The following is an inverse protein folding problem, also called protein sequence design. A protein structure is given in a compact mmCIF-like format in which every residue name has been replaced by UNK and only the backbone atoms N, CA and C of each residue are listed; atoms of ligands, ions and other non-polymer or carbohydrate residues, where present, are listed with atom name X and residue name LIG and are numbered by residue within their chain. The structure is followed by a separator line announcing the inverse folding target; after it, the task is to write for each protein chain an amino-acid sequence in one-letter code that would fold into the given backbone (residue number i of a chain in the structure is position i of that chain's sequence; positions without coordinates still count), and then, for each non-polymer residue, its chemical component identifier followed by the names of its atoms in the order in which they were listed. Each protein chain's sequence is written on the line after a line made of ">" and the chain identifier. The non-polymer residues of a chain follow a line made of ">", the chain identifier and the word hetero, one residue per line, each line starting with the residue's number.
data_IF_973006981506
#
_entry.id   IF_973006981506
#
_cell.length_a   1.000
_cell.length_b   1.000
_cell.length_c   1.000
_cell.angle_alpha   90.00
_cell.angle_beta   90.00
_cell.angle_gamma   90.00
#
_symmetry.space_group_name_H-M   'P 1'
#
loop_
_entity.id
_entity.type
_entity.pdbx_description
1 polymer ?
#
# COMPACT_ATOMS: atom_id res chain seq x y z
N UNK A 1 -4.99 3.73 5.64
CA UNK A 1 -4.10 4.57 6.51
C UNK A 1 -2.81 4.93 5.78
N UNK A 2 -2.28 6.23 5.72
CA UNK A 2 -0.95 6.38 5.82
C UNK A 2 -0.48 7.87 6.41
N UNK A 3 0.81 7.25 6.31
CA UNK A 3 1.18 8.67 6.74
C UNK A 3 3.06 8.60 6.87
N UNK A 4 3.55 9.99 6.52
CA UNK A 4 4.92 9.99 6.56
C UNK A 4 6.24 9.96 8.00
N UNK A 5 7.20 9.13 7.11
CA UNK A 5 7.89 8.90 7.91
C UNK A 5 9.02 10.04 8.88
N UNK A 6 9.38 9.88 9.83
CA UNK A 6 10.13 11.11 10.73
C UNK A 6 11.26 10.86 9.57
N UNK A 7 12.15 11.85 9.67
CA UNK A 7 13.00 12.25 8.60
C UNK A 7 14.28 11.24 9.28
N UNK A 8 14.42 11.33 11.11
CA UNK A 8 15.49 10.79 12.03
C UNK A 8 15.48 9.25 11.17
N UNK A 9 14.40 8.95 11.05
CA UNK A 9 14.24 7.19 10.65
C UNK A 9 14.09 7.08 9.82
N UNK A 10 13.82 7.35 8.68
CA UNK A 10 14.03 7.71 7.23
C UNK A 10 15.17 7.00 6.69
N UNK A 11 15.05 5.38 6.08
CA UNK A 11 16.52 5.60 6.09
C UNK A 11 17.02 5.94 4.35
N UNK A 12 16.12 5.91 3.70
CA UNK A 12 16.04 6.46 2.34
C UNK A 12 17.07 7.95 2.40
N UNK A 13 16.83 8.97 3.55
CA UNK A 13 17.38 10.49 3.74
C UNK A 13 18.99 10.04 3.30
N UNK A 14 19.81 9.12 2.82
CA UNK A 14 21.31 8.73 3.13
C UNK A 14 20.99 9.41 1.67
N UNK A 15 20.60 9.20 0.68
CA UNK A 15 20.62 9.84 -0.94
C UNK A 15 19.96 10.87 -0.95
N UNK A 16 21.14 11.30 -2.35
CA UNK A 16 21.25 12.87 -2.78
C UNK A 16 19.92 13.71 -3.04
N UNK A 17 18.91 12.41 -3.29
CA UNK A 17 17.81 12.61 -3.69
C UNK A 17 16.54 12.39 -2.78
N UNK A 18 15.25 13.43 -2.52
CA UNK A 18 14.48 12.99 -1.49
C UNK A 18 13.49 12.07 -2.20
N UNK A 19 13.31 10.67 -1.25
CA UNK A 19 12.40 9.71 -1.66
C UNK A 19 11.37 9.63 -0.81
N UNK A 20 10.27 10.33 -1.51
CA UNK A 20 9.15 10.45 -0.59
C UNK A 20 8.30 9.09 0.75
N UNK A 21 9.55 8.51 1.39
CA UNK A 21 9.01 7.29 1.80
C UNK A 21 7.87 7.91 2.88
N UNK A 22 6.66 6.84 2.60
CA UNK A 22 5.45 6.88 3.77
C UNK A 22 5.34 5.52 4.17
N UNK A 23 4.60 5.29 5.45
CA UNK A 23 3.84 4.06 5.97
C UNK A 23 2.65 4.05 5.41
N UNK A 24 2.31 2.94 5.49
CA UNK A 24 0.67 2.47 5.72
C UNK A 24 0.77 1.37 6.46
N UNK A 25 -0.57 1.91 6.60
CA UNK A 25 -1.74 0.27 7.74
C UNK A 25 -3.25 0.28 7.78
N UNK A 26 -3.14 -0.55 6.92
CA UNK A 26 -4.67 -0.72 6.65
C UNK A 26 -5.46 -2.27 7.64
N UNK A 27 -6.49 -1.76 8.07
CA UNK A 27 -7.00 -3.03 9.22
C UNK A 27 -8.61 -3.13 8.46
N UNK A 28 -9.10 -4.19 8.77
CA UNK A 28 -10.78 -4.72 8.62
C UNK A 28 -11.24 -5.81 9.21
N UNK A 29 -12.71 -5.84 9.01
CA UNK A 29 -12.94 -6.70 9.59
C UNK A 29 -14.34 -7.18 8.63
N UNK A 30 -14.72 -8.02 8.85
CA UNK A 30 -15.95 -8.66 8.11
C UNK A 30 -17.32 -9.35 8.91
N UNK A 31 -18.12 -9.26 8.66
CA UNK A 31 -19.25 -9.77 9.53
C UNK A 31 -18.99 -11.35 10.02
N UNK A 32 -18.80 -12.19 9.02
CA UNK A 32 -18.43 -14.04 9.47
C UNK A 32 -16.97 -14.11 11.25
N UNK A 33 -16.77 -12.92 11.49
CA UNK A 33 -16.07 -12.44 11.72
C UNK A 33 -16.14 -12.87 13.35
N UNK A 34 -17.30 -12.12 13.63
CA UNK A 34 -17.66 -11.94 14.74
C UNK A 34 -18.99 -12.69 15.41
N UNK A 35 -19.13 -13.86 14.85
CA UNK A 35 -20.46 -14.99 15.00
C UNK A 35 -19.35 -15.61 16.05
N UNK A 36 -20.06 -16.75 17.22
CA UNK A 36 -19.45 -17.18 18.32
C UNK A 36 -18.35 -18.18 17.91
N UNK A 37 -18.66 -18.44 16.89
CA UNK A 37 -17.48 -19.89 16.57
C UNK A 37 -16.62 -19.49 15.15
N UNK A 38 -16.42 -18.32 15.27
CA UNK A 38 -15.40 -18.10 13.85
C UNK A 38 -14.49 -18.66 13.52
N UNK A 39 -14.24 -19.20 12.62
CA UNK A 39 -13.05 -19.84 12.07
C UNK A 39 -11.66 -19.43 11.60
N UNK A 40 -11.51 -18.30 11.71
CA UNK A 40 -10.46 -17.06 11.71
C UNK A 40 -10.38 -16.21 12.33
N UNK A 41 -9.50 -15.05 12.44
CA UNK A 41 -9.39 -13.87 13.05
C UNK A 41 -10.32 -12.76 12.44
N UNK A 42 -10.74 -12.21 13.83
CA UNK A 42 -11.97 -11.04 14.16
C UNK A 42 -11.21 -10.08 13.03
N UNK A 43 -9.82 -9.53 12.62
CA UNK A 43 -9.24 -8.29 12.18
C UNK A 43 -8.31 -8.89 11.81
N UNK A 44 -8.46 -8.89 9.78
CA UNK A 44 -7.11 -8.90 9.15
C UNK A 44 -6.67 -7.54 8.73
N UNK A 45 -5.18 -7.29 8.94
CA UNK A 45 -4.34 -6.02 8.58
C UNK A 45 -3.01 -6.15 7.22
N UNK A 46 -2.62 -5.15 7.22
CA UNK A 46 -1.68 -5.28 6.54
C UNK A 46 -1.16 -3.90 6.63
N UNK A 47 -0.12 -3.97 6.83
CA UNK A 47 1.22 -2.51 7.04
C UNK A 47 2.57 -2.78 5.98
N UNK A 48 2.88 -1.67 5.88
CA UNK A 48 4.19 -1.52 5.45
C UNK A 48 4.82 -0.15 4.68
N UNK A 49 5.25 -0.14 3.51
CA UNK A 49 6.06 1.09 3.30
C UNK A 49 4.93 1.24 1.66
N UNK A 50 5.07 2.52 1.90
CA UNK A 50 4.12 3.51 0.56
C UNK A 50 5.11 4.48 -0.43
N UNK A 51 5.07 4.26 -1.07
CA UNK A 51 6.24 4.74 -2.08
C UNK A 51 5.29 6.12 -3.17
N UNK A 52 4.83 6.90 -3.07
CA UNK A 52 4.03 8.11 -3.95
C UNK A 52 5.33 8.32 -4.79
N UNK A 53 4.46 8.25 -6.29
CA UNK A 53 5.58 8.77 -7.28
C UNK A 53 4.83 10.14 -8.33
N UNK A 54 5.14 10.79 -8.85
CA UNK A 54 4.68 11.61 -9.72
C UNK A 54 3.34 12.60 -8.97
N UNK A 55 3.72 13.24 -7.83
CA UNK A 55 2.90 13.81 -6.79
C UNK A 55 1.73 12.74 -6.50
N UNK A 56 1.85 11.68 -5.97
CA UNK A 56 1.04 10.78 -5.28
C UNK A 56 0.59 10.13 -6.56
N UNK A 57 0.36 10.49 -7.91
CA UNK A 57 -0.38 9.63 -9.60
C UNK A 57 -0.54 8.64 -8.90
N UNK A 58 0.95 7.43 -8.98
CA UNK A 58 0.83 6.31 -8.73
C UNK A 58 1.54 6.15 -7.04
N UNK A 59 0.64 5.34 -6.30
CA UNK A 59 1.50 5.07 -5.02
C UNK A 59 1.96 3.51 -5.52
N UNK A 60 3.14 3.05 -4.74
CA UNK A 60 3.59 1.70 -4.55
C UNK A 60 3.34 1.44 -3.09
N UNK A 61 2.73 0.04 -2.89
CA UNK A 61 2.52 -0.34 -1.41
C UNK A 61 3.50 -1.65 -1.37
N UNK A 62 4.26 -1.81 -0.64
CA UNK A 62 5.63 -3.03 -0.27
C UNK A 62 5.05 -3.16 1.52
N UNK A 63 3.91 -4.56 1.42
CA UNK A 63 3.95 -4.43 2.66
C UNK A 63 5.33 -5.90 3.61
N UNK A 64 5.46 -5.09 4.72
CA UNK A 64 5.98 -5.88 5.45
C UNK A 64 5.24 -6.74 6.52
N UNK A 65 4.43 -6.23 7.07
CA UNK A 65 3.80 -6.66 8.29
C UNK A 65 2.09 -7.37 7.72
N UNK A 66 1.81 -8.40 7.95
CA UNK A 66 0.38 -8.84 8.07
C UNK A 66 -0.30 -9.63 8.63
N UNK A 67 -1.34 -10.07 9.12
CA UNK A 67 -2.30 -10.79 9.93
C UNK A 67 -1.83 -12.24 9.22
N UNK A 68 -2.15 -13.27 10.18
CA UNK A 68 -1.89 -14.76 9.86
C UNK A 68 -3.05 -15.29 8.55
N UNK A 69 -3.63 -14.95 8.96
CA UNK A 69 -4.58 -15.19 7.41
C UNK A 69 -3.94 -14.96 5.90
N UNK A 70 -3.37 -13.57 5.99
CA UNK A 70 -2.81 -13.11 5.03
C UNK A 70 -1.61 -13.51 4.51
N UNK A 71 -0.92 -14.02 5.72
CA UNK A 71 0.53 -14.39 5.57
C UNK A 71 0.32 -15.65 5.22
N UNK A 72 -0.79 -16.68 5.44
CA UNK A 72 -0.54 -18.40 5.60
C UNK A 72 -1.17 -18.09 3.23
N UNK A 73 -2.30 -17.58 3.09
CA UNK A 73 -2.53 -17.07 2.11
C UNK A 73 -1.36 -16.96 0.92
N UNK A 74 -0.79 -15.85 1.56
CA UNK A 74 0.36 -15.67 0.39
C UNK A 74 1.58 -16.55 0.21
N UNK A 75 1.66 -17.60 1.17
CA UNK A 75 2.58 -18.76 1.46
C UNK A 75 2.06 -19.55 0.53
N UNK A 76 0.36 -20.12 0.58
CA UNK A 76 -0.32 -21.05 0.15
C UNK A 76 -0.15 -21.29 -1.35
N UNK A 77 -0.78 -19.78 -1.72
CA UNK A 77 -1.12 -19.63 -2.93
C UNK A 77 0.10 -18.91 -4.00
N UNK A 78 0.32 -17.60 -3.29
CA UNK A 78 1.55 -17.00 -4.08
C UNK A 78 2.86 -18.14 -4.53
N UNK A 79 3.21 -18.79 -4.05
CA UNK A 79 4.62 -19.65 -4.11
C UNK A 79 6.01 -18.84 -4.37
N UNK A 80 6.32 -19.50 -5.10
CA UNK A 80 7.57 -18.41 -5.36
C UNK A 80 7.35 -17.12 -6.21
N UNK A 81 8.45 -16.36 -5.66
CA UNK A 81 8.16 -14.85 -5.74
C UNK A 81 7.30 -14.08 -4.93
N UNK A 82 6.69 -14.86 -4.36
CA UNK A 82 5.52 -14.49 -3.63
C UNK A 82 5.62 -12.58 -2.89
N UNK A 83 7.03 -12.27 -2.65
CA UNK A 83 7.37 -11.08 -2.72
C UNK A 83 6.70 -9.93 -3.68
N UNK A 84 7.29 -10.13 -4.80
CA UNK A 84 6.51 -9.58 -5.69
C UNK A 84 5.62 -9.33 -5.99
N UNK A 85 4.65 -10.88 -5.84
CA UNK A 85 3.57 -11.19 -5.76
C UNK A 85 2.38 -10.32 -5.32
N UNK A 86 2.98 -10.05 -3.49
CA UNK A 86 2.35 -9.22 -3.09
C UNK A 86 2.39 -7.41 -3.29
N UNK A 87 3.60 -7.02 -4.06
CA UNK A 87 3.15 -5.63 -4.10
C UNK A 87 1.74 -5.23 -4.47
N UNK A 88 1.38 -4.08 -3.95
CA UNK A 88 0.01 -2.97 -4.88
C UNK A 88 -0.10 -1.78 -5.39
N UNK A 89 -0.14 -1.22 -6.22
CA UNK A 89 -0.37 -0.25 -6.63
C UNK A 89 -1.76 0.63 -6.61
N UNK A 90 -1.73 2.19 -6.37
CA UNK A 90 -3.11 2.69 -6.90
C UNK A 90 -2.63 4.15 -7.81
N UNK A 91 -3.18 3.69 -8.63
CA UNK A 91 -3.42 5.10 -9.64
C UNK A 91 -4.60 6.04 -9.67
N UNK A 92 -4.89 7.26 -8.72
CA UNK A 92 -4.87 8.22 -8.33
C UNK A 92 -5.26 9.36 -10.15
N UNK A 93 -6.31 8.95 -10.32
CA UNK A 93 -6.77 9.43 -11.76
C UNK A 93 -7.02 11.17 -11.62
N UNK A 94 -7.53 11.28 -10.32
CA UNK A 94 -8.11 12.66 -10.24
C UNK A 94 -6.62 14.22 -10.14
N UNK A 95 -5.62 13.25 -10.17
CA UNK A 95 -4.13 14.02 -10.16
C UNK A 95 -3.30 13.82 -11.79
N UNK A 96 -4.30 13.07 -12.15
CA UNK A 96 -4.37 13.46 -14.00
C UNK A 96 -4.76 14.31 -14.56
N UNK A 97 -3.90 15.94 -14.53
CA UNK A 97 -4.50 17.03 -14.95
C UNK A 97 -4.86 17.42 -16.55
N UNK A 98 -5.42 16.34 -16.88
CA UNK A 98 -5.40 15.66 -18.50
C UNK A 98 -5.55 17.82 -19.14
N UNK A 99 -6.13 18.20 -18.79
CA UNK A 99 -6.12 19.87 -19.46
C UNK A 99 -5.28 20.26 -19.10
N UNK A 100 -4.05 20.30 -18.44
CA UNK A 100 -2.46 20.49 -18.57
C UNK A 100 -1.47 19.69 -19.37
N UNK A 101 -2.03 18.41 -20.18
CA UNK A 101 -1.51 17.47 -20.80
C UNK A 101 -1.75 18.08 -22.53
N UNK A 102 -2.81 19.24 -22.70
CA UNK A 102 -2.86 19.15 -23.78
C UNK A 102 -3.79 20.86 -23.71
N UNK A 103 -3.67 21.91 -24.32
CA UNK A 103 -4.39 23.07 -24.52
C UNK A 103 -5.57 23.48 -25.13
N UNK A 104 -5.69 22.06 -26.27
CA UNK A 104 -6.40 22.31 -27.25
C UNK A 104 -7.26 21.23 -26.82
N UNK A 105 -7.77 20.89 -25.40
CA UNK A 105 -9.02 20.08 -25.64
C UNK A 105 -10.28 20.77 -24.85
N UNK A 106 -11.31 21.34 -25.66
CA UNK A 106 -12.06 21.93 -24.91
C UNK A 106 -12.53 20.97 -23.73
N UNK A 107 -12.96 21.65 -22.57
CA UNK A 107 -13.47 20.94 -21.49
C UNK A 107 -15.17 21.27 -21.69
#
# INVERSE_FOLDING_TARGET
>A
FSGNIPEKINPLNIFPINIPLKFFVDVGTYAEAWKDNAASARFLYDAGLQLPLFNSLINIYVPILSSKVYRDYFKSTLGEKRFFKTLSFSIDIQKLQLNKLSRDIPL
#
